data_IF_582429872607
#
_entry.id   IF_582429872607
#
_cell.length_a   1.000
_cell.length_b   1.000
_cell.length_c   1.000
_cell.angle_alpha   90.00
_cell.angle_beta   90.00
_cell.angle_gamma   90.00
#
_symmetry.space_group_name_H-M   'P 1'
#
loop_
_entity.id
_entity.type
_entity.pdbx_description
1 polymer ?
#
# COMPACT_ATOMS: atom_id res chain seq x y z
N UNK A 1 -24.24 9.07 -13.55
CA UNK A 1 -23.87 8.47 -12.25
C UNK A 1 -24.91 9.08 -11.04
N UNK A 2 -25.05 10.54 -11.31
CA UNK A 2 -26.05 10.78 -10.42
C UNK A 2 -27.53 10.97 -10.55
N UNK A 3 -28.02 9.86 -11.41
CA UNK A 3 -29.59 9.80 -12.16
C UNK A 3 -29.89 8.66 -11.25
N UNK A 4 -28.52 7.44 -11.33
CA UNK A 4 -29.47 5.80 -10.36
C UNK A 4 -29.41 5.86 -9.26
N UNK A 5 -29.98 5.52 -8.15
CA UNK A 5 -29.61 5.19 -6.83
C UNK A 5 -29.02 3.63 -7.00
N UNK A 6 -28.10 3.10 -7.81
CA UNK A 6 -27.54 1.32 -7.83
C UNK A 6 -26.41 2.00 -7.17
N UNK A 7 -26.02 1.90 -6.61
CA UNK A 7 -24.08 1.87 -6.49
C UNK A 7 -23.52 0.35 -7.36
N UNK A 8 -22.23 0.75 -8.00
CA UNK A 8 -21.54 0.19 -8.63
C UNK A 8 -21.01 -1.11 -7.47
N UNK A 9 -21.10 -2.79 -7.81
CA UNK A 9 -20.56 -3.35 -6.92
C UNK A 9 -19.49 -3.51 -6.82
N UNK A 10 -18.11 -3.23 -7.65
CA UNK A 10 -16.94 -2.91 -7.47
C UNK A 10 -16.11 -2.05 -8.52
N UNK A 11 -15.61 -0.88 -7.85
CA UNK A 11 -14.75 0.00 -8.66
C UNK A 11 -12.95 0.04 -7.98
N UNK A 12 -12.16 0.49 -8.73
CA UNK A 12 -11.15 0.56 -8.98
C UNK A 12 -10.46 1.81 -9.01
N UNK A 13 -9.74 2.48 -7.96
CA UNK A 13 -9.20 3.53 -8.04
C UNK A 13 -7.59 3.47 -8.45
N UNK A 14 -7.18 4.23 -9.36
CA UNK A 14 -5.45 3.93 -9.92
C UNK A 14 -5.29 4.97 -10.79
N UNK A 15 -5.77 6.39 -10.30
CA UNK A 15 -5.34 7.34 -10.82
C UNK A 15 -3.99 7.67 -9.67
N UNK A 16 -2.98 8.07 -10.89
CA UNK A 16 -1.45 8.37 -10.21
C UNK A 16 -1.52 9.19 -9.60
N UNK A 17 -0.50 9.49 -8.21
CA UNK A 17 -0.64 10.95 -7.67
C UNK A 17 -1.89 11.42 -6.51
N UNK A 18 -1.66 12.64 -5.90
CA UNK A 18 -2.84 13.36 -5.74
C UNK A 18 -3.61 13.71 -6.39
N UNK A 19 -3.76 14.08 -7.78
CA UNK A 19 -4.69 14.07 -8.19
C UNK A 19 -5.59 12.66 -8.35
N UNK A 20 -5.70 11.72 -7.92
CA UNK A 20 -6.35 10.50 -8.13
C UNK A 20 -7.13 11.02 -6.63
N UNK A 21 -7.02 12.01 -5.72
CA UNK A 21 -6.94 11.95 -4.21
C UNK A 21 -8.87 12.08 -4.21
N UNK A 22 -9.26 13.46 -4.93
CA UNK A 22 -10.97 14.05 -5.33
C UNK A 22 -11.74 12.84 -5.94
N UNK A 23 -11.49 12.07 -7.17
CA UNK A 23 -12.15 11.41 -8.07
C UNK A 23 -12.21 9.99 -6.86
N UNK A 24 -10.86 9.83 -6.08
CA UNK A 24 -11.46 8.48 -5.02
C UNK A 24 -12.76 9.03 -3.94
N UNK A 25 -12.36 10.47 -3.47
CA UNK A 25 -13.29 10.89 -2.39
C UNK A 25 -15.02 10.83 -3.02
N UNK A 26 -14.96 11.05 -4.31
CA UNK A 26 -16.28 11.28 -5.03
C UNK A 26 -17.13 10.00 -5.64
N UNK A 27 -15.86 8.97 -5.72
CA UNK A 27 -16.55 8.00 -6.03
C UNK A 27 -17.33 6.36 -5.01
N UNK A 28 -16.84 7.07 -3.90
CA UNK A 28 -17.06 6.37 -2.86
C UNK A 28 -18.51 6.32 -2.38
N UNK A 29 -19.17 7.09 -2.66
CA UNK A 29 -20.80 7.38 -2.47
C UNK A 29 -21.49 6.76 -3.40
N UNK A 30 -20.57 5.91 -4.58
CA UNK A 30 -21.40 5.26 -5.63
C UNK A 30 -20.90 4.01 -5.87
N UNK A 31 -20.51 3.31 -5.27
CA UNK A 31 -20.22 1.95 -5.20
C UNK A 31 -19.58 1.23 -3.36
N UNK A 32 -20.11 0.01 -3.57
CA UNK A 32 -20.71 -1.09 -2.41
C UNK A 32 -18.91 -1.49 -1.70
N UNK A 33 -18.09 -1.81 -3.46
CA UNK A 33 -16.74 -2.04 -2.55
C UNK A 33 -15.67 -0.88 -3.53
N UNK A 34 -14.78 -0.35 -2.86
CA UNK A 34 -13.46 0.62 -3.46
C UNK A 34 -12.15 -0.73 -3.38
N UNK A 35 -11.58 -0.47 -4.10
CA UNK A 35 -9.83 -0.93 -4.02
C UNK A 35 -9.01 0.49 -4.85
N UNK A 36 -8.38 0.72 -3.81
CA UNK A 36 -7.34 1.71 -4.01
C UNK A 36 -5.84 1.87 -3.99
N UNK A 37 -5.63 1.76 -5.46
CA UNK A 37 -4.65 1.58 -5.72
C UNK A 37 -3.32 2.87 -5.73
N UNK A 38 -3.89 3.96 -5.94
CA UNK A 38 -3.32 5.17 -5.13
C UNK A 38 -3.18 5.51 -3.90
N UNK A 39 -1.86 5.44 -3.47
CA UNK A 39 -1.44 5.34 -2.37
C UNK A 39 -0.70 6.47 -1.69
N UNK A 40 -0.64 7.28 -2.51
CA UNK A 40 -0.66 9.19 -2.33
C UNK A 40 -2.03 9.56 -1.50
N UNK A 41 -2.96 9.23 -2.07
CA UNK A 41 -4.26 9.09 -1.36
C UNK A 41 -4.56 8.43 -0.03
N UNK A 42 -4.00 7.71 0.11
CA UNK A 42 -4.03 6.87 1.78
C UNK A 42 -3.06 7.70 2.31
N UNK A 43 -1.88 7.97 2.07
CA UNK A 43 -1.28 8.45 2.94
C UNK A 43 -1.28 9.71 3.09
N UNK A 44 -2.01 10.59 2.28
CA UNK A 44 -2.69 12.17 2.67
C UNK A 44 -3.60 12.01 2.97
N UNK A 45 -4.82 11.06 3.02
CA UNK A 45 -6.13 11.71 3.52
C UNK A 45 -6.47 10.46 4.12
N UNK A 46 -6.03 9.61 4.73
CA UNK A 46 -7.08 8.45 4.97
C UNK A 46 -7.96 8.64 5.78
N UNK A 47 -7.72 9.61 7.10
CA UNK A 47 -8.97 9.93 7.80
C UNK A 47 -10.35 10.53 7.19
N UNK A 48 -10.21 10.95 6.13
CA UNK A 48 -10.54 11.71 4.71
C UNK A 48 -11.70 10.20 4.25
N UNK A 49 -10.85 9.83 3.81
CA UNK A 49 -11.29 7.85 2.76
C UNK A 49 -11.83 7.35 4.22
N UNK A 50 -11.46 6.80 5.29
CA UNK A 50 -11.97 6.06 6.10
C UNK A 50 -13.66 6.85 6.69
N UNK A 51 -13.46 7.83 6.70
CA UNK A 51 -15.23 9.01 7.19
C UNK A 51 -15.76 8.78 6.50
N UNK A 52 -15.90 8.80 5.07
CA UNK A 52 -16.46 8.84 3.69
C UNK A 52 -16.75 7.41 3.68
N UNK A 53 -16.00 6.41 3.19
CA UNK A 53 -16.42 4.94 3.63
C UNK A 53 -17.34 4.73 4.70
N UNK A 54 -17.27 4.63 5.78
CA UNK A 54 -18.14 4.76 7.09
C UNK A 54 -19.69 5.48 6.79
N UNK A 55 -19.67 6.80 6.60
CA UNK A 55 -20.92 7.13 6.03
C UNK A 55 -21.70 7.00 4.69
N UNK A 56 -21.07 6.43 3.83
CA UNK A 56 -21.29 5.46 2.64
C UNK A 56 -21.53 4.13 3.07
N UNK A 57 -21.45 3.25 3.91
CA UNK A 57 -21.18 2.14 3.99
C UNK A 57 -20.67 1.33 2.48
N UNK A 58 -19.31 1.90 2.70
CA UNK A 58 -18.51 1.73 1.46
C UNK A 58 -17.30 1.12 1.66
N UNK A 59 -17.12 -0.51 0.92
CA UNK A 59 -15.95 -1.44 2.18
C UNK A 59 -14.76 -1.03 1.21
N UNK A 60 -13.51 -0.68 1.97
CA UNK A 60 -12.10 -0.81 1.58
C UNK A 60 -11.74 -2.08 1.09
N UNK A 61 -10.89 -1.90 0.19
CA UNK A 61 -10.06 -3.11 -0.73
C UNK A 61 -9.07 -2.86 -0.76
N UNK A 62 -8.01 -3.07 0.13
CA UNK A 62 -6.56 -2.87 -0.42
C UNK A 62 -5.45 -3.60 -1.10
N UNK A 63 -5.24 -3.01 -2.33
CA UNK A 63 -4.71 -3.28 -3.41
C UNK A 63 -3.07 -3.95 -3.58
N UNK A 64 -2.60 -3.03 -2.86
CA UNK A 64 -0.88 -3.07 -2.31
C UNK A 64 -0.48 -4.48 -2.29
N UNK A 65 0.05 -5.59 -2.68
CA UNK A 65 0.37 -6.62 -2.05
C UNK A 65 0.66 -6.96 -0.81
N UNK A 66 1.66 -6.05 -0.03
CA UNK A 66 1.41 -6.53 1.26
C UNK A 66 0.41 -5.80 2.38
N UNK A 67 -0.57 -4.95 1.95
CA UNK A 67 -1.44 -4.60 2.92
C UNK A 67 -2.72 -5.39 2.27
N UNK A 68 -2.63 -5.93 1.17
CA UNK A 68 -3.28 -6.70 0.70
C UNK A 68 -3.39 -8.51 1.35
N UNK A 69 -1.94 -8.77 1.95
CA UNK A 69 -1.25 -9.89 2.14
C UNK A 69 -1.79 -9.59 4.14
N UNK A 70 -1.50 -8.63 4.52
CA UNK A 70 -2.23 -8.65 5.92
C UNK A 70 -3.75 -8.36 5.94
N UNK A 71 -4.33 -7.72 4.92
CA UNK A 71 -5.76 -7.79 5.00
C UNK A 71 -6.63 -9.12 5.17
N UNK A 72 -5.78 -10.20 4.29
CA UNK A 72 -6.62 -11.51 3.82
C UNK A 72 -6.21 -12.34 4.84
N UNK A 73 -4.71 -12.01 5.78
CA UNK A 73 -4.33 -13.08 6.89
C UNK A 73 -5.36 -12.50 8.55
N UNK A 74 -5.59 -11.19 8.19
CA UNK A 74 -6.63 -10.57 9.01
C UNK A 74 -7.83 -11.23 9.28
N UNK A 75 -8.36 -11.89 7.81
CA UNK A 75 -9.49 -12.40 7.89
C UNK A 75 -9.91 -13.45 8.99
N UNK A 76 -11.01 -13.21 9.70
CA UNK A 76 -11.52 -13.88 11.00
C UNK A 76 -10.77 -14.25 12.25
N UNK A 77 -9.65 -12.97 12.55
CA UNK A 77 -8.69 -12.96 13.36
C UNK A 77 -9.08 -11.45 13.81
N UNK A 78 -8.52 -11.31 15.28
CA UNK A 78 -9.07 -10.15 16.18
C UNK A 78 -7.53 -8.95 15.92
N UNK A 79 -7.58 -8.32 15.27
CA UNK A 79 -6.38 -7.05 15.13
C UNK A 79 -5.83 -6.59 16.47
N UNK A 80 -6.55 -7.16 17.43
CA UNK A 80 -5.85 -6.48 18.97
C UNK A 80 -4.94 -7.96 19.51
N UNK A 81 -4.67 -9.39 18.81
CA UNK A 81 -4.03 -10.45 18.91
C UNK A 81 -3.10 -10.03 18.27
N UNK A 82 -2.50 -9.24 17.15
CA UNK A 82 -1.48 -9.00 16.18
C UNK A 82 -0.41 -8.68 17.55
N UNK A 83 0.83 -9.50 17.78
CA UNK A 83 2.08 -8.79 18.45
C UNK A 83 2.72 -8.02 17.31
N UNK A 84 2.87 -8.68 16.01
CA UNK A 84 4.24 -8.47 14.71
C UNK A 84 3.63 -8.44 13.21
N UNK A 85 3.89 -7.34 12.65
CA UNK A 85 3.85 -7.67 11.21
C UNK A 85 4.84 -6.97 10.76
N UNK A 86 5.46 -8.08 10.22
CA UNK A 86 6.55 -7.95 8.99
C UNK A 86 6.53 -7.87 7.66
N UNK A 87 6.34 -6.77 7.16
CA UNK A 87 6.49 -6.27 5.95
C UNK A 87 7.49 -6.54 4.78
N UNK A 88 7.40 -6.87 3.56
CA UNK A 88 8.77 -7.69 3.19
C UNK A 88 9.37 -6.93 2.24
N UNK A 89 10.82 -6.38 1.72
CA UNK A 89 10.93 -5.92 0.68
C UNK A 89 12.08 -6.43 -0.27
N UNK A 90 11.72 -6.67 -1.73
CA UNK A 90 12.68 -6.59 -2.80
C UNK A 90 14.19 -6.42 -2.60
N UNK A 91 14.34 -5.33 -1.67
CA UNK A 91 15.69 -4.59 -1.27
C UNK A 91 16.17 -3.70 -2.68
N UNK A 92 15.32 -3.87 -3.55
CA UNK A 92 15.78 -2.75 -4.97
C UNK A 92 16.71 -3.29 -5.29
N UNK A 93 16.98 -2.41 -6.51
CA UNK A 93 18.30 -2.26 -7.84
C UNK A 93 19.55 -2.46 -6.94
N UNK A 94 19.50 -1.40 -5.94
CA UNK A 94 20.86 -1.50 -5.06
C UNK A 94 21.39 -2.34 -3.95
N UNK A 95 20.82 -3.23 -3.36
CA UNK A 95 20.89 -4.07 -2.46
C UNK A 95 21.98 -4.42 -2.40
N UNK A 96 22.72 -5.07 -3.11
CA UNK A 96 23.98 -5.34 -2.91
C UNK A 96 25.39 -4.43 -3.60
N UNK A 97 24.87 -3.14 -3.47
CA UNK A 97 26.06 -2.48 -4.32
C UNK A 97 26.44 -1.77 -2.49
N UNK A 98 27.50 -1.48 -2.96
CA UNK A 98 28.63 -0.32 -1.66
C UNK A 98 28.33 0.73 -2.07
N UNK A 99 28.04 1.70 -0.75
CA UNK A 99 27.66 3.13 -0.83
C UNK A 99 28.38 3.83 -1.95
N UNK A 100 29.65 3.93 -1.94
CA UNK A 100 30.36 4.62 -2.75
C UNK A 100 29.67 4.70 -4.23
N UNK A 101 29.10 3.23 -4.58
CA UNK A 101 28.59 2.82 -6.37
C UNK A 101 27.15 3.75 -5.48
N UNK A 102 26.66 3.14 -5.10
CA UNK A 102 25.22 3.93 -5.05
C UNK A 102 25.64 5.44 -5.15
N UNK A 103 26.20 6.01 -4.55
CA UNK A 103 26.45 7.78 -4.69
C UNK A 103 26.92 8.29 -6.27
N UNK A 104 27.36 7.28 -7.13
CA UNK A 104 27.00 7.32 -8.47
C UNK A 104 26.04 6.70 -9.26
N UNK A 105 25.04 6.86 -8.86
CA UNK A 105 23.59 5.82 -9.30
C UNK A 105 23.14 6.58 -10.29
N UNK A 106 22.44 6.63 -11.26
CA UNK A 106 22.09 7.35 -12.56
C UNK A 106 20.75 6.77 -12.39
N UNK A 107 19.17 7.56 -12.55
CA UNK A 107 18.19 7.32 -12.77
C UNK A 107 17.85 5.99 -13.83
N UNK A 108 18.46 5.98 -15.00
CA UNK A 108 18.44 5.33 -15.30
C UNK A 108 18.50 3.79 -15.12
N UNK A 109 19.75 4.12 -14.00
CA UNK A 109 19.79 2.70 -12.88
C UNK A 109 18.47 2.48 -12.12
N UNK A 110 18.25 3.28 -11.52
CA UNK A 110 16.95 3.60 -9.95
C UNK A 110 15.96 2.85 -11.35
N UNK A 111 15.46 3.17 -11.88
CA UNK A 111 14.12 2.42 -12.59
C UNK A 111 14.38 1.02 -13.31
N UNK A 112 15.85 0.94 -13.17
CA UNK A 112 15.18 -0.91 -13.88
C UNK A 112 15.65 -1.67 -12.01
N UNK A 113 14.45 -2.27 -11.57
CA UNK A 113 13.68 -3.11 -11.05
C UNK A 113 14.63 -4.57 -11.23
N UNK A 114 14.99 -5.35 -10.53
CA UNK A 114 15.21 -6.60 -10.93
C UNK A 114 14.44 -7.74 -11.30
N UNK A 115 13.11 -7.42 -10.37
CA UNK A 115 12.16 -8.28 -10.25
C UNK A 115 11.04 -8.00 -11.35
N UNK A 116 10.40 -6.68 -11.33
CA UNK A 116 9.30 -6.12 -11.90
C UNK A 116 9.31 -5.29 -13.10
N UNK A 117 8.86 -5.26 -14.31
CA UNK A 117 8.40 -3.74 -14.74
C UNK A 117 7.23 -3.45 -14.08
N UNK A 118 7.84 -1.85 -13.70
CA UNK A 118 7.16 -1.03 -13.35
C UNK A 118 7.16 0.25 -13.67
N UNK A 119 6.38 1.21 -13.58
CA UNK A 119 6.43 2.57 -13.23
C UNK A 119 7.67 3.31 -13.05
N UNK A 120 8.33 4.12 -13.87
CA UNK A 120 9.79 5.03 -13.77
C UNK A 120 8.98 5.81 -11.74
N UNK A 121 8.29 6.22 -11.61
CA UNK A 121 7.94 6.54 -10.08
C UNK A 121 8.36 5.20 -9.00
N UNK A 122 7.56 4.28 -8.82
CA UNK A 122 7.35 3.34 -7.86
C UNK A 122 8.69 2.56 -8.41
N UNK A 123 9.43 2.72 -9.48
CA UNK A 123 10.61 2.19 -9.77
C UNK A 123 11.78 2.53 -8.80
N UNK A 124 11.73 4.08 -8.90
CA UNK A 124 12.91 5.17 -7.94
C UNK A 124 12.42 4.81 -6.93
N UNK A 125 11.52 4.56 -6.06
CA UNK A 125 10.85 4.52 -4.94
C UNK A 125 11.47 3.30 -4.05
N UNK A 126 11.42 2.15 -4.94
CA UNK A 126 11.69 0.63 -4.51
C UNK A 126 13.21 0.91 -4.66
N UNK A 127 13.84 1.43 -5.53
CA UNK A 127 15.95 1.72 -5.69
C UNK A 127 15.97 2.56 -4.17
N UNK A 128 15.52 3.76 -3.44
CA UNK A 128 15.66 4.09 -2.59
C UNK A 128 14.97 3.52 -0.93
N UNK A 129 14.20 2.47 -0.91
CA UNK A 129 13.48 1.94 0.11
C UNK A 129 12.30 2.90 0.51
N UNK A 130 11.95 4.04 -0.55
CA UNK A 130 10.91 4.62 0.08
C UNK A 130 9.38 4.31 -0.26
N UNK A 131 9.68 3.27 -1.24
CA UNK A 131 8.01 2.35 -1.56
C UNK A 131 8.23 1.66 -0.26
N UNK A 132 8.68 1.40 0.75
CA UNK A 132 8.94 0.58 2.08
C UNK A 132 8.31 1.15 2.99
N UNK A 133 8.99 2.90 3.04
CA UNK A 133 8.59 4.06 4.30
C UNK A 133 6.97 4.22 3.97
N UNK A 134 6.63 4.37 2.65
CA UNK A 134 5.23 4.25 2.27
C UNK A 134 4.32 3.26 2.65
N UNK A 135 4.50 2.46 1.82
CA UNK A 135 3.75 1.18 2.70
C UNK A 135 3.70 1.51 4.20
N UNK A 136 4.27 1.04 4.99
CA UNK A 136 4.79 1.50 6.26
C UNK A 136 3.26 2.16 6.88
N UNK A 137 3.35 3.37 6.29
CA UNK A 137 2.50 4.43 6.62
C UNK A 137 1.39 4.32 6.21
N UNK A 138 0.90 3.43 5.00
CA UNK A 138 -0.41 3.14 4.48
C UNK A 138 -1.36 1.78 5.96
N UNK A 139 0.17 1.04 5.65
CA UNK A 139 -0.13 -0.44 6.77
C UNK A 139 -0.69 -0.02 7.97
N UNK A 140 0.16 1.67 8.84
CA UNK A 140 -0.23 2.16 10.28
C UNK A 140 -2.23 2.48 9.89
N UNK A 141 -1.91 3.21 8.93
CA UNK A 141 -3.26 4.14 8.40
C UNK A 141 -4.62 2.89 8.47
N UNK A 142 -4.26 1.80 7.51
CA UNK A 142 -5.50 1.46 7.06
C UNK A 142 -5.93 0.48 8.42
N UNK A 143 -4.92 -0.42 9.08
CA UNK A 143 -4.96 -1.34 10.10
C UNK A 143 -4.96 -0.66 11.60
N UNK A 144 -4.94 1.02 11.53
CA UNK A 144 -4.80 1.70 12.55
C UNK A 144 -4.02 0.65 13.86
N UNK A 145 -2.55 0.43 14.12
CA UNK A 145 -1.65 -0.33 14.29
C UNK A 145 -0.86 0.94 14.51
N UNK A 146 0.22 0.93 16.11
CA UNK A 146 0.96 1.94 16.23
C UNK A 146 2.43 1.09 15.32
N UNK A 147 3.21 1.91 15.08
CA UNK A 147 4.83 1.86 14.57
C UNK A 147 5.57 0.75 15.07
N UNK A 148 5.45 0.33 16.51
CA UNK A 148 6.59 -0.50 16.85
C UNK A 148 5.84 -1.83 16.84
N UNK A 149 4.80 -1.93 15.98
CA UNK A 149 4.26 -3.21 15.33
C UNK A 149 4.78 -3.74 13.94
N UNK A 150 5.11 -3.25 13.76
CA UNK A 150 5.56 -3.13 12.16
C UNK A 150 7.40 -3.33 11.97
N UNK A 151 7.50 -4.16 11.23
CA UNK A 151 9.20 -4.58 11.21
C UNK A 151 9.22 -4.91 9.20
N UNK A 152 10.19 -4.27 8.78
CA UNK A 152 10.72 -4.52 7.36
C UNK A 152 11.50 -5.53 7.07
N UNK A 153 11.65 -6.69 6.55
CA UNK A 153 12.53 -7.88 6.31
C UNK A 153 12.99 -7.68 4.65
N UNK A 154 14.08 -7.60 4.25
CA UNK A 154 14.22 -7.64 2.95
C UNK A 154 14.75 -9.22 2.87
N UNK A 155 13.33 -9.68 1.53
CA UNK A 155 12.78 -10.75 1.17
C UNK A 155 13.64 -10.77 -0.41
N UNK A 156 14.76 -10.93 -0.97
CA UNK A 156 14.92 -10.70 -2.43
C UNK A 156 14.13 -11.33 -3.54
N UNK A 157 13.67 -12.62 -2.82
CA UNK A 157 12.96 -13.63 -3.65
C UNK A 157 11.19 -12.75 -4.00
N UNK A 158 10.70 -11.74 -2.76
CA UNK A 158 9.64 -11.39 -3.18
C UNK A 158 8.90 -12.63 -3.23
N UNK A 159 8.41 -13.73 -2.78
CA UNK A 159 7.96 -14.72 -2.67
C UNK A 159 6.92 -14.04 -1.64
N UNK A 160 6.95 -14.04 -0.47
CA UNK A 160 6.24 -13.33 0.57
C UNK A 160 6.01 -11.91 0.60
N UNK A 161 5.27 -11.22 1.17
CA UNK A 161 4.89 -9.78 1.18
C UNK A 161 4.13 -9.79 2.62
N UNK A 162 3.58 -9.91 3.11
CA UNK A 162 3.80 -9.88 4.93
C UNK A 162 3.79 -11.28 5.54
N UNK A 163 4.37 -10.96 6.65
CA UNK A 163 4.58 -12.16 7.94
C UNK A 163 3.58 -11.62 9.31
N UNK A 164 2.13 -12.10 9.62
CA UNK A 164 1.57 -12.01 10.76
C UNK A 164 1.89 -12.38 12.33
N UNK A 165 2.53 -11.81 13.34
CA UNK A 165 3.20 -12.93 14.02
C UNK A 165 1.91 -12.56 15.50
N UNK A 166 0.65 -13.82 16.01
CA UNK A 166 -0.42 -12.95 16.79
C UNK A 166 0.23 -13.84 17.99
N UNK A 167 -0.72 -13.08 19.12
CA UNK A 167 -0.19 -13.46 20.74
C UNK A 167 -0.58 -14.94 20.80
N UNK A 168 -0.19 -15.72 21.31
CA UNK A 168 -0.67 -16.80 22.04
C UNK A 168 -2.07 -17.05 22.61
#
# INVERSE_FOLDING_TARGET
FKKNKIKIDYTISAISGLSGLQPTLDIIKHTKNIAIANKESIICAWNLIEQKLNENGTNFIPIDSEHFSIWYLLQNRKIQTVEEIVITASGGPFLNWKLSKIKKATPNIAIRHPNWSMGKKISVDSATMMNKVFELIEAQRIFNLDRSKFKILIHPQSLVHAIIKFDK
#
